data_IF_212594549734
#
_entry.id   IF_212594549734
#
_cell.length_a   1.000
_cell.length_b   1.000
_cell.length_c   1.000
_cell.angle_alpha   90.00
_cell.angle_beta   90.00
_cell.angle_gamma   90.00
#
_symmetry.space_group_name_H-M   'P 1'
#
loop_
_entity.id
_entity.type
_entity.pdbx_description
1 polymer ?
#
# COMPACT_ATOMS: atom_id res chain seq x y z
N UNK A 1 12.68 14.70 -18.51
CA UNK A 1 12.68 13.33 -17.88
C UNK A 1 13.23 13.41 -16.29
N UNK A 2 14.01 14.20 -15.71
CA UNK A 2 14.58 14.28 -14.39
C UNK A 2 13.29 14.60 -13.43
N UNK A 3 12.78 15.71 -13.14
CA UNK A 3 11.59 16.20 -12.43
C UNK A 3 10.17 15.18 -12.96
N UNK A 4 10.10 14.32 -13.63
CA UNK A 4 8.94 13.85 -14.10
C UNK A 4 9.37 12.31 -13.30
N UNK A 5 10.51 11.55 -12.96
CA UNK A 5 11.01 10.56 -12.48
C UNK A 5 11.05 10.66 -11.19
N UNK A 6 11.41 12.22 -10.33
CA UNK A 6 11.25 12.47 -8.94
C UNK A 6 9.76 12.85 -8.40
N UNK A 7 8.84 12.97 -9.27
CA UNK A 7 6.86 13.23 -8.69
C UNK A 7 6.86 11.80 -9.07
N UNK A 8 7.42 10.98 -9.63
CA UNK A 8 6.78 9.49 -10.05
C UNK A 8 7.65 8.89 -8.88
N UNK A 9 8.37 9.17 -8.64
CA UNK A 9 9.11 8.18 -7.71
C UNK A 9 8.56 8.71 -6.14
N UNK A 10 8.48 10.05 -5.87
CA UNK A 10 7.57 10.50 -4.42
C UNK A 10 6.27 9.86 -4.39
N UNK A 11 5.90 9.60 -5.68
CA UNK A 11 4.38 9.22 -5.44
C UNK A 11 4.25 7.90 -5.07
N UNK A 12 5.38 7.13 -5.74
CA UNK A 12 5.44 5.82 -4.94
C UNK A 12 5.71 5.15 -3.63
N UNK A 13 6.26 6.33 -3.52
CA UNK A 13 7.18 5.75 -1.58
C UNK A 13 5.86 6.83 -0.83
N UNK A 14 5.04 7.42 -1.72
CA UNK A 14 3.98 7.87 -0.56
C UNK A 14 2.96 6.58 -0.48
N UNK A 15 2.75 6.00 -1.73
CA UNK A 15 2.18 5.02 -1.55
C UNK A 15 2.58 3.35 -0.49
N UNK A 16 3.84 2.94 -0.59
CA UNK A 16 4.71 2.98 0.13
C UNK A 16 4.40 2.74 1.84
N UNK A 17 4.21 4.03 1.97
CA UNK A 17 4.10 4.31 3.72
C UNK A 17 2.29 4.32 3.84
N UNK A 18 1.53 4.32 3.02
CA UNK A 18 0.18 4.28 2.80
C UNK A 18 0.25 2.25 3.33
N UNK A 19 0.59 1.69 2.68
CA UNK A 19 0.19 0.58 2.95
C UNK A 19 1.38 -0.48 4.06
N UNK A 20 2.38 0.14 4.22
CA UNK A 20 2.54 0.33 6.04
C UNK A 20 2.33 0.33 6.86
N UNK A 21 1.59 1.75 7.07
CA UNK A 21 0.27 2.15 7.78
C UNK A 21 -0.84 1.22 7.97
N UNK A 22 -0.65 0.71 6.86
CA UNK A 22 -1.91 -0.51 6.71
C UNK A 22 -1.71 -1.64 7.69
N UNK A 23 -0.46 -1.84 7.35
CA UNK A 23 -0.02 -3.40 7.70
C UNK A 23 -0.14 -3.13 9.47
N UNK A 24 0.43 -1.54 10.28
CA UNK A 24 0.40 -1.50 11.31
C UNK A 24 -0.67 -1.42 11.87
N UNK A 25 -1.78 -0.89 11.00
CA UNK A 25 -3.15 -1.08 11.96
C UNK A 25 -3.76 -1.94 11.70
N UNK A 26 -3.38 -3.07 10.82
CA UNK A 26 -4.27 -4.53 11.12
C UNK A 26 -3.78 -5.31 12.22
N UNK A 27 -2.34 -4.99 12.77
CA UNK A 27 -1.84 -5.77 13.71
C UNK A 27 -2.04 -5.01 14.82
N UNK A 28 -1.87 -3.53 15.16
CA UNK A 28 -2.23 -2.61 16.57
C UNK A 28 -4.01 -2.52 16.60
N UNK A 29 -4.89 -2.99 15.43
CA UNK A 29 -6.04 -3.11 15.69
C UNK A 29 -6.53 -1.33 16.99
N UNK A 30 -6.32 -0.15 16.31
CA UNK A 30 -6.80 0.92 16.97
C UNK A 30 -8.30 0.78 17.27
N UNK A 31 -8.46 1.41 18.63
CA UNK A 31 -10.12 1.63 19.00
C UNK A 31 -11.14 2.23 17.85
N UNK A 32 -11.87 1.67 17.42
CA UNK A 32 -12.85 2.17 16.38
C UNK A 32 -13.77 3.10 16.41
N UNK A 33 -13.94 3.30 18.35
CA UNK A 33 -15.03 4.21 18.57
C UNK A 33 -14.52 5.66 18.65
N UNK A 34 -13.06 5.94 18.33
CA UNK A 34 -12.38 7.20 18.22
C UNK A 34 -12.86 7.61 16.95
N UNK A 35 -13.38 8.84 16.54
CA UNK A 35 -13.97 9.16 15.35
C UNK A 35 -12.36 9.78 14.65
N UNK A 36 -11.56 9.87 15.25
CA UNK A 36 -10.06 10.40 14.55
C UNK A 36 -9.42 9.05 13.97
N UNK A 37 -9.63 7.95 14.65
CA UNK A 37 -8.74 6.76 14.39
C UNK A 37 -9.56 6.52 13.20
N UNK A 38 -11.21 6.38 13.33
CA UNK A 38 -12.34 5.90 12.09
C UNK A 38 -11.62 6.51 10.94
N UNK A 39 -11.80 7.74 10.81
CA UNK A 39 -11.15 8.53 9.58
C UNK A 39 -9.89 8.72 8.91
N UNK A 40 -8.72 8.20 9.66
CA UNK A 40 -7.65 7.52 9.73
C UNK A 40 -7.41 6.46 9.00
N UNK A 41 -7.81 5.81 9.67
CA UNK A 41 -8.27 3.99 9.24
C UNK A 41 -8.73 4.16 7.56
N UNK A 42 -9.95 4.80 7.87
CA UNK A 42 -10.25 4.34 6.37
C UNK A 42 -9.74 4.88 4.55
N UNK A 43 -9.18 6.41 5.24
CA UNK A 43 -8.29 7.03 4.67
C UNK A 43 -7.22 5.99 3.72
N UNK A 44 -6.49 5.13 4.73
CA UNK A 44 -5.49 4.62 4.56
C UNK A 44 -6.09 3.05 3.99
N UNK A 45 -7.09 2.86 3.75
CA UNK A 45 -7.69 1.46 3.31
C UNK A 45 -8.12 1.89 1.96
N UNK A 46 -8.82 3.18 1.72
CA UNK A 46 -9.31 3.66 0.71
C UNK A 46 -8.46 3.87 -0.52
N UNK A 47 -7.00 4.29 0.04
CA UNK A 47 -5.80 4.99 -1.23
C UNK A 47 -5.52 3.64 -1.05
N UNK A 48 -5.18 2.25 -0.42
CA UNK A 48 -4.21 1.22 -0.84
C UNK A 48 -5.62 0.14 -1.40
N UNK A 49 -6.58 0.22 -1.06
CA UNK A 49 -7.68 -0.74 -1.66
C UNK A 49 -7.19 -1.28 -3.17
N UNK A 50 -6.80 0.34 -4.33
CA UNK A 50 -6.89 -0.37 -5.74
C UNK A 50 -5.59 -1.32 -6.22
N UNK A 51 -4.20 -1.43 -4.87
CA UNK A 51 -3.18 -2.24 -4.94
C UNK A 51 -3.49 -3.54 -4.35
N UNK A 52 -4.26 -3.43 -3.21
CA UNK A 52 -3.99 -4.22 -2.37
C UNK A 52 -4.87 -5.07 -2.63
N UNK A 53 -6.54 -4.64 -2.94
CA UNK A 53 -8.13 -5.43 -3.41
C UNK A 53 -7.40 -6.61 -4.36
N UNK A 54 -6.71 -6.46 -5.54
CA UNK A 54 -6.51 -7.41 -6.52
C UNK A 54 -5.80 -8.08 -5.91
N UNK A 55 -4.77 -7.89 -5.58
CA UNK A 55 -3.80 -8.92 -4.27
C UNK A 55 -4.89 -10.08 -4.00
N UNK A 56 -5.51 -9.43 -2.56
CA UNK A 56 -6.11 -10.15 -1.95
C UNK A 56 -7.29 -11.33 -2.59
N UNK A 57 -7.72 -10.70 -4.19
CA UNK A 57 -8.42 -11.91 -4.54
C UNK A 57 -7.81 -12.92 -5.17
N UNK A 58 -6.58 -12.82 -5.39
CA UNK A 58 -5.67 -13.85 -6.01
C UNK A 58 -5.47 -14.69 -4.81
N UNK A 59 -5.32 -14.32 -3.73
CA UNK A 59 -4.90 -15.25 -2.51
C UNK A 59 -5.85 -15.50 -1.59
N UNK A 60 -5.83 -17.15 -1.75
CA UNK A 60 -6.85 -17.20 -0.87
C UNK A 60 -6.79 -17.50 0.77
N UNK A 61 -7.37 -16.19 0.89
CA UNK A 61 -7.34 -15.67 2.27
C UNK A 61 -8.26 -16.46 3.10
N UNK A 62 -8.86 -17.58 3.10
CA UNK A 62 -10.01 -18.22 3.48
C UNK A 62 -9.52 -19.00 4.55
N UNK A 63 -8.14 -19.54 4.51
CA UNK A 63 -8.12 -20.23 5.09
C UNK A 63 -6.58 -19.88 5.77
N UNK A 64 -6.21 -18.75 6.01
CA UNK A 64 -4.61 -18.47 7.18
C UNK A 64 -4.88 -17.11 8.23
N UNK A 65 -6.41 -16.66 8.25
CA UNK A 65 -7.12 -15.93 9.33
C UNK A 65 -5.68 -14.40 9.54
N UNK A 66 -5.06 -14.31 8.46
CA UNK A 66 -4.09 -13.35 8.41
C UNK A 66 -4.08 -12.49 6.83
N UNK A 67 -4.62 -11.82 6.85
CA UNK A 67 -4.20 -10.66 5.61
C UNK A 67 -2.52 -10.83 4.97
N UNK A 68 -1.97 -11.22 4.73
CA UNK A 68 -0.67 -10.90 3.99
C UNK A 68 -0.43 -10.37 2.40
N UNK A 69 -1.59 -10.04 2.17
CA UNK A 69 -1.62 -9.42 1.03
C UNK A 69 -0.87 -7.60 1.03
N UNK A 70 -1.18 -7.13 1.70
CA UNK A 70 -0.19 -6.01 2.01
C UNK A 70 1.23 -5.72 2.34
N UNK A 71 1.91 -7.24 2.11
CA UNK A 71 3.16 -6.92 2.34
C UNK A 71 3.89 -7.78 0.58
N UNK A 72 2.48 -8.51 0.01
CA UNK A 72 2.90 -8.83 -1.57
C UNK A 72 2.87 -7.25 -2.00
N UNK A 73 1.66 -6.63 -2.16
CA UNK A 73 1.65 -5.53 -2.50
C UNK A 73 2.84 -4.40 -2.37
N UNK A 74 3.63 -4.24 -1.10
CA UNK A 74 5.16 -3.71 -1.00
C UNK A 74 5.85 -4.14 -1.59
N UNK A 75 6.36 -5.47 -1.88
CA UNK A 75 6.93 -6.27 -2.66
C UNK A 75 6.96 -5.60 -4.02
N UNK A 76 5.50 -6.11 -4.66
CA UNK A 76 5.36 -5.43 -5.95
C UNK A 76 5.51 -4.25 -6.06
N UNK A 77 4.88 -3.55 -5.31
CA UNK A 77 5.45 -1.81 -6.13
C UNK A 77 6.79 -1.52 -5.29
N UNK A 78 7.35 -1.79 -5.20
CA UNK A 78 9.05 -1.99 -5.01
C UNK A 78 9.83 -2.20 -6.23
N UNK A 79 8.72 -3.34 -7.25
CA UNK A 79 9.36 -3.75 -8.09
C UNK A 79 9.45 -3.06 -9.22
N UNK A 80 7.95 -2.63 -9.48
CA UNK A 80 7.23 -1.63 -10.48
C UNK A 80 7.90 -0.31 -10.33
N UNK A 81 7.99 0.36 -9.31
CA UNK A 81 8.59 1.74 -8.94
C UNK A 81 10.06 1.42 -9.26
N UNK A 82 10.98 0.82 -9.19
CA UNK A 82 12.49 0.56 -9.58
C UNK A 82 12.07 0.51 -11.12
N UNK A 83 11.41 -0.79 -11.76
CA UNK A 83 11.45 -0.48 -13.41
C UNK A 83 11.23 0.98 -14.01
N UNK A 84 9.69 1.54 -13.53
CA UNK A 84 9.34 2.46 -13.84
C UNK A 84 10.25 3.34 -14.14
N UNK A 85 11.18 3.68 -12.99
CA UNK A 85 11.70 5.15 -12.41
C UNK A 85 13.06 4.70 -13.25
N UNK A 86 13.96 3.29 -13.79
CA UNK A 86 15.11 2.88 -14.95
C UNK A 86 14.52 3.67 -16.45
N UNK A 87 13.47 3.11 -16.53
CA UNK A 87 12.53 3.73 -17.97
C UNK A 87 12.23 5.02 -17.99
N UNK A 88 12.43 5.78 -17.19
CA UNK A 88 12.34 7.06 -17.24
C UNK A 88 13.40 8.09 -16.74
N UNK A 89 14.56 7.39 -16.65
CA UNK A 89 15.83 8.49 -16.94
C UNK A 89 16.64 7.54 -17.61
N UNK A 90 17.02 6.56 -18.31
CA UNK A 90 16.96 6.50 -19.79
C UNK A 90 16.29 6.90 -21.04
#
# INVERSE_FOLDING_TARGET
MYILARIINTLFTILNYFIIARVVISWVRPNPSDQRWRKLIRLVFDVTEPIVGPIRQLIPTGSIGIDFSPLIALFALSVIRRFVIRLLIF
#
